data_IF_578027434839
#
_entry.id   IF_578027434839
#
_cell.length_a   1.000
_cell.length_b   1.000
_cell.length_c   1.000
_cell.angle_alpha   90.00
_cell.angle_beta   90.00
_cell.angle_gamma   90.00
#
_symmetry.space_group_name_H-M   'P 1'
#
loop_
_entity.id
_entity.type
_entity.pdbx_description
1 polymer ?
#
# COMPACT_ATOMS: atom_id res chain seq x y z
N UNK A 1 13.07 -13.01 -25.02
CA UNK A 1 13.93 -11.88 -24.60
C UNK A 1 13.23 -12.05 -23.40
N UNK A 2 14.26 -11.98 -22.05
CA UNK A 2 13.90 -12.29 -20.75
C UNK A 2 13.87 -10.97 -20.23
N UNK A 3 12.59 -10.48 -19.16
CA UNK A 3 12.57 -9.86 -18.49
C UNK A 3 13.87 -9.37 -17.54
N UNK A 4 14.52 -8.57 -17.24
CA UNK A 4 15.57 -8.35 -16.27
C UNK A 4 14.85 -7.75 -15.30
N UNK A 5 15.36 -8.32 -13.84
CA UNK A 5 14.69 -7.92 -12.87
C UNK A 5 14.27 -8.62 -11.78
N UNK A 6 14.02 -8.12 -10.51
CA UNK A 6 13.71 -8.98 -9.09
C UNK A 6 11.92 -9.14 -9.01
N UNK A 7 11.49 -9.76 -8.43
CA UNK A 7 10.20 -9.81 -8.06
C UNK A 7 10.16 -9.62 -6.80
N UNK A 8 8.90 -8.48 -6.61
CA UNK A 8 8.19 -7.94 -5.39
C UNK A 8 7.56 -8.76 -4.56
N UNK A 9 7.33 -8.60 -3.40
CA UNK A 9 6.17 -8.79 -2.66
C UNK A 9 5.91 -10.16 -2.20
N UNK A 10 6.39 -11.38 -3.26
CA UNK A 10 6.47 -12.38 -2.77
C UNK A 10 7.50 -13.19 -3.39
N UNK A 11 7.88 -14.87 -2.72
CA UNK A 11 8.57 -15.89 -3.31
C UNK A 11 8.58 -15.95 -5.12
N UNK A 12 9.42 -16.61 -5.67
CA UNK A 12 9.11 -16.57 -7.17
C UNK A 12 8.72 -17.82 -6.94
N UNK A 13 9.04 -18.91 -6.29
CA UNK A 13 8.37 -20.00 -6.91
C UNK A 13 7.28 -20.07 -6.01
N UNK A 14 6.41 -19.74 -5.28
CA UNK A 14 4.80 -19.63 -5.34
C UNK A 14 4.16 -18.87 -5.85
N UNK A 15 5.27 -17.93 -6.94
CA UNK A 15 4.19 -17.35 -8.08
C UNK A 15 4.25 -18.06 -9.37
N UNK A 16 5.30 -18.68 -9.51
CA UNK A 16 5.76 -20.21 -10.75
C UNK A 16 4.58 -21.26 -10.40
N UNK A 17 4.26 -21.43 -9.26
CA UNK A 17 3.35 -22.84 -8.73
C UNK A 17 1.78 -21.46 -9.18
N UNK A 18 1.54 -20.68 -8.54
CA UNK A 18 0.57 -20.17 -8.47
C UNK A 18 -0.21 -19.99 -10.53
N UNK A 19 1.08 -19.27 -11.15
CA UNK A 19 0.86 -19.56 -12.67
C UNK A 19 0.50 -20.73 -13.57
N UNK A 20 0.87 -21.84 -12.79
CA UNK A 20 1.09 -22.92 -13.59
C UNK A 20 -0.55 -23.96 -13.09
N UNK A 21 -0.89 -23.52 -11.63
CA UNK A 21 -2.13 -24.52 -10.80
C UNK A 21 -3.35 -22.88 -10.99
N UNK A 22 -3.23 -22.14 -11.67
CA UNK A 22 -3.93 -20.94 -11.93
C UNK A 22 -4.93 -20.50 -10.18
N UNK A 23 -4.04 -20.42 -9.47
CA UNK A 23 -4.48 -19.48 -7.99
C UNK A 23 -4.03 -18.27 -8.27
N UNK A 24 -5.40 -17.42 -7.88
CA UNK A 24 -5.42 -16.35 -8.04
C UNK A 24 -4.49 -15.51 -7.08
N UNK A 25 -4.86 -15.97 -5.68
CA UNK A 25 -4.66 -15.71 -4.50
C UNK A 25 -3.35 -16.11 -3.96
N UNK A 26 -1.90 -16.43 -4.13
CA UNK A 26 -1.25 -17.10 -3.63
C UNK A 26 -0.27 -16.05 -2.68
N UNK A 27 -1.02 -16.56 -1.17
CA UNK A 27 -0.38 -16.20 -0.05
C UNK A 27 -1.19 -14.83 0.21
N UNK A 28 -0.79 -14.18 1.37
CA UNK A 28 -1.32 -12.98 1.95
C UNK A 28 -0.50 -11.70 1.31
N UNK A 29 0.95 -11.89 0.78
CA UNK A 29 1.04 -10.45 0.04
C UNK A 29 0.91 -10.48 -1.28
N UNK A 30 0.67 -8.87 -1.94
CA UNK A 30 0.96 -8.73 -3.61
C UNK A 30 2.28 -8.82 -4.18
N UNK A 31 2.33 -8.77 -5.64
CA UNK A 31 3.48 -9.08 -5.74
C UNK A 31 3.18 -8.56 -7.51
N UNK A 32 4.55 -8.18 -7.96
CA UNK A 32 4.77 -7.67 -8.86
C UNK A 32 6.44 -7.69 -9.60
N UNK A 33 6.80 -7.81 -10.72
CA UNK A 33 7.53 -8.11 -11.58
C UNK A 33 8.03 -9.18 -12.16
N UNK A 34 9.38 -9.55 -12.60
CA UNK A 34 9.59 -10.93 -13.67
C UNK A 34 9.40 -11.75 -13.21
N UNK A 35 9.07 -13.21 -13.64
CA UNK A 35 9.14 -14.38 -13.16
C UNK A 35 9.14 -15.33 -14.62
N UNK A 36 10.14 -15.93 -14.54
CA UNK A 36 11.26 -17.05 -15.53
C UNK A 36 10.86 -15.70 -17.02
N UNK A 37 10.20 -15.93 -17.85
CA UNK A 37 10.02 -14.95 -19.27
C UNK A 37 9.02 -14.12 -19.43
N UNK A 38 8.10 -14.40 -18.11
CA UNK A 38 6.59 -12.90 -17.90
C UNK A 38 7.02 -11.97 -17.32
N UNK A 39 6.40 -11.03 -17.21
CA UNK A 39 6.15 -9.69 -15.62
C UNK A 39 4.69 -10.36 -15.25
N UNK A 40 4.72 -10.21 -14.34
CA UNK A 40 3.29 -10.54 -14.00
C UNK A 40 2.68 -9.40 -12.94
N UNK A 41 1.62 -9.10 -12.51
CA UNK A 41 0.94 -8.73 -11.13
C UNK A 41 -0.03 -9.29 -10.46
N UNK A 42 -0.29 -8.75 -9.40
CA UNK A 42 -0.93 -9.84 -8.74
C UNK A 42 -2.66 -9.32 -9.01
N UNK A 43 -3.70 -10.26 -8.43
CA UNK A 43 -4.71 -10.12 -8.89
C UNK A 43 -5.32 -9.14 -8.17
N UNK A 44 -4.56 -8.31 -6.53
CA UNK A 44 -5.39 -7.33 -6.01
C UNK A 44 -4.37 -5.70 -6.79
N UNK A 45 -3.74 -6.39 -7.27
CA UNK A 45 -2.58 -4.99 -7.54
C UNK A 45 -1.65 -4.37 -6.84
N UNK A 46 -1.77 -4.41 -5.59
CA UNK A 46 -0.71 -4.56 -4.75
C UNK A 46 0.47 -3.65 -4.84
N UNK A 47 1.05 -4.12 -5.58
CA UNK A 47 2.57 -3.60 -6.11
C UNK A 47 2.29 -3.16 -7.43
N UNK A 48 2.87 -2.23 -7.51
CA UNK A 48 2.79 -1.15 -8.82
C UNK A 48 3.60 -1.96 -9.82
N UNK A 49 3.42 -1.47 -11.15
CA UNK A 49 4.04 -2.35 -12.22
C UNK A 49 3.75 -1.35 -13.25
N UNK A 50 4.21 -0.94 -13.89
CA UNK A 50 4.31 0.45 -15.77
C UNK A 50 5.43 -0.52 -16.61
N UNK A 51 4.50 -0.24 -17.73
CA UNK A 51 5.18 -0.56 -18.88
C UNK A 51 5.37 0.79 -20.16
N UNK A 52 6.20 1.19 -20.76
CA UNK A 52 6.74 2.10 -21.66
C UNK A 52 5.60 1.74 -22.51
N UNK A 53 4.83 2.73 -22.78
CA UNK A 53 3.70 2.48 -23.85
C UNK A 53 4.64 2.58 -25.53
N UNK A 54 5.43 2.91 -25.47
CA UNK A 54 6.78 3.12 -26.87
C UNK A 54 7.23 1.89 -27.30
N UNK A 55 7.53 1.48 -26.03
CA UNK A 55 8.57 -0.16 -25.92
C UNK A 55 8.07 -1.31 -24.89
N UNK A 56 7.03 -2.02 -24.83
CA UNK A 56 6.28 -2.72 -24.06
C UNK A 56 7.36 -3.68 -23.03
N UNK A 57 8.70 -3.68 -23.63
CA UNK A 57 9.23 -4.57 -23.27
C UNK A 57 10.68 -4.02 -21.91
N UNK A 58 9.92 -2.61 -21.96
CA UNK A 58 10.93 -1.72 -21.08
C UNK A 58 9.39 -1.26 -19.86
N UNK A 59 9.80 -1.52 -18.61
CA UNK A 59 9.31 -1.30 -17.40
C UNK A 59 9.67 -0.99 -16.17
N UNK A 60 8.90 -0.74 -15.24
CA UNK A 60 9.54 -0.53 -13.62
C UNK A 60 8.43 -0.45 -12.99
N UNK A 61 8.76 0.08 -11.90
CA UNK A 61 7.87 -0.32 -10.19
C UNK A 61 7.30 1.32 -9.96
N UNK A 62 8.00 2.28 -10.72
CA UNK A 62 7.82 3.36 -10.97
C UNK A 62 7.67 4.51 -11.86
N UNK A 63 6.42 5.31 -11.95
CA UNK A 63 6.20 5.80 -13.46
C UNK A 63 7.05 6.98 -13.51
N UNK A 64 7.89 7.23 -12.79
CA UNK A 64 9.02 8.55 -13.06
C UNK A 64 10.38 7.49 -13.77
N UNK A 65 10.38 6.64 -13.83
CA UNK A 65 11.59 5.69 -14.38
C UNK A 65 11.38 5.58 -15.91
N UNK A 66 10.15 5.79 -16.39
CA UNK A 66 9.57 5.63 -17.67
C UNK A 66 9.21 7.13 -18.53
N UNK A 67 9.38 7.39 -19.43
CA UNK A 67 8.99 8.47 -20.60
C UNK A 67 7.49 8.81 -20.82
N UNK A 68 6.74 7.40 -20.72
CA UNK A 68 5.12 7.65 -21.24
C UNK A 68 4.86 6.04 -20.32
N UNK A 69 4.63 5.85 -18.97
CA UNK A 69 4.26 4.99 -18.37
C UNK A 69 2.82 4.54 -18.41
N UNK A 70 2.46 3.30 -18.55
CA UNK A 70 1.19 2.44 -19.13
C UNK A 70 1.23 1.40 -17.96
N UNK A 71 0.27 1.65 -16.32
CA UNK A 71 0.11 0.69 -15.65
C UNK A 71 -0.65 -0.58 -16.29
N UNK A 72 -0.07 -1.39 -15.85
CA UNK A 72 -0.06 -2.87 -15.98
C UNK A 72 -1.46 -3.21 -15.38
N UNK A 73 -2.44 -3.74 -15.96
CA UNK A 73 -3.77 -4.15 -14.66
C UNK A 73 -3.17 -4.80 -13.81
N UNK A 74 -4.29 -4.94 -12.83
CA UNK A 74 -4.05 -5.81 -12.03
C UNK A 74 -4.10 -7.65 -12.44
N UNK A 75 -3.52 -8.24 -11.89
CA UNK A 75 -3.48 -10.28 -11.94
C UNK A 75 -3.58 -10.20 -14.00
N UNK A 76 -2.53 -9.41 -14.07
CA UNK A 76 -1.94 -9.64 -15.67
C UNK A 76 -0.69 -10.28 -15.89
N UNK A 77 -0.48 -11.04 -16.69
CA UNK A 77 0.57 -11.68 -17.20
C UNK A 77 0.96 -10.76 -18.78
N UNK A 78 2.33 -10.30 -18.35
CA UNK A 78 2.65 -9.81 -19.49
C UNK A 78 3.77 -10.38 -20.24
N UNK A 79 3.61 -10.59 -21.28
CA UNK A 79 4.29 -12.21 -22.44
C UNK A 79 5.68 -11.51 -22.92
N UNK A 80 7.03 -11.86 -23.35
CA UNK A 80 7.72 -11.14 -24.09
C UNK A 80 7.86 -10.40 -25.83
N UNK A 81 6.40 -10.34 -26.21
CA UNK A 81 6.18 -9.77 -26.98
C UNK A 81 5.15 -9.09 -26.90
N UNK A 82 5.22 -8.45 -25.90
CA UNK A 82 4.36 -7.38 -24.90
C UNK A 82 2.88 -7.68 -24.99
N UNK A 83 2.21 -8.45 -25.50
CA UNK A 83 0.95 -9.13 -25.60
C UNK A 83 0.76 -9.50 -23.99
N UNK A 84 -0.82 -8.88 -23.61
CA UNK A 84 -1.16 -8.93 -22.08
C UNK A 84 -2.25 -9.43 -21.75
N UNK A 85 -2.48 -10.76 -21.12
CA UNK A 85 -3.44 -11.77 -20.57
C UNK A 85 -3.91 -11.11 -19.42
N UNK A 86 -4.99 -10.79 -19.11
CA UNK A 86 -5.66 -11.09 -18.10
C UNK A 86 -5.59 -12.28 -17.51
N UNK A 87 -4.88 -13.00 -16.91
CA UNK A 87 -4.96 -14.28 -16.21
C UNK A 87 -5.63 -14.64 -14.45
N UNK A 88 -5.74 -13.68 -13.99
CA UNK A 88 -6.37 -13.65 -12.87
C UNK A 88 -7.60 -13.13 -12.43
N UNK A 89 -8.81 -13.04 -11.93
CA UNK A 89 -9.78 -12.50 -11.78
C UNK A 89 -10.39 -12.73 -10.00
N UNK A 90 -10.35 -11.61 -9.32
CA UNK A 90 -11.02 -11.89 -8.26
C UNK A 90 -12.03 -12.92 -8.47
N UNK A 91 -12.06 -13.97 -7.22
CA UNK A 91 -13.08 -14.84 -7.69
C UNK A 91 -14.77 -14.36 -6.82
N UNK A 92 -15.39 -14.47 -7.53
CA UNK A 92 -17.13 -13.84 -6.84
C UNK A 92 -17.37 -14.33 -5.66
N UNK A 93 -17.09 -13.61 -4.44
CA UNK A 93 -17.16 -13.88 -3.09
C UNK A 93 -18.74 -14.73 -3.07
N UNK A 94 -18.56 -15.57 -2.01
CA UNK A 94 -19.75 -16.75 -1.96
C UNK A 94 -20.75 -15.85 -1.29
N UNK A 95 -22.23 -15.26 -0.99
CA UNK A 95 -23.12 -14.74 -0.20
C UNK A 95 -23.19 -15.41 1.05
N UNK A 96 -22.60 -14.64 2.06
CA UNK A 96 -23.22 -15.33 3.55
C UNK A 96 -24.92 -15.18 3.68
N UNK A 97 -25.17 -16.33 4.15
CA UNK A 97 -26.96 -16.52 4.55
C UNK A 97 -27.36 -15.50 5.79
N UNK A 98 -26.23 -14.82 6.32
CA UNK A 98 -26.79 -13.97 7.49
C UNK A 98 -25.75 -12.76 7.96
N UNK A 99 -26.74 -11.65 8.90
CA UNK A 99 -25.56 -10.27 8.60
C UNK A 99 -24.50 -10.71 9.81
N UNK A 100 -24.50 -11.26 10.85
CA UNK A 100 -24.17 -12.21 11.79
C UNK A 100 -22.59 -12.65 11.14
N UNK A 101 -23.08 -13.89 10.46
CA UNK A 101 -22.29 -14.24 10.01
C UNK A 101 -21.21 -13.60 9.03
N UNK A 102 -21.79 -12.86 8.10
CA UNK A 102 -21.15 -11.72 7.06
C UNK A 102 -20.02 -10.62 8.64
N UNK A 103 -20.59 -9.89 9.71
CA UNK A 103 -19.81 -9.50 10.35
C UNK A 103 -18.92 -9.94 11.15
N UNK A 104 -19.01 -11.32 11.70
CA UNK A 104 -18.25 -11.90 11.94
C UNK A 104 -16.72 -12.56 11.58
N UNK A 105 -16.93 -12.96 10.09
CA UNK A 105 -16.33 -13.37 9.01
C UNK A 105 -14.99 -12.26 8.57
N UNK A 106 -16.05 -10.99 8.28
CA UNK A 106 -15.09 -9.47 7.79
C UNK A 106 -14.43 -9.25 9.45
N UNK A 107 -14.79 -9.06 10.55
CA UNK A 107 -13.93 -9.41 11.52
C UNK A 107 -12.52 -9.96 11.52
N UNK A 108 -12.99 -11.54 11.76
CA UNK A 108 -11.82 -12.44 11.65
C UNK A 108 -10.98 -11.96 10.89
N UNK A 109 -11.33 -11.45 9.54
CA UNK A 109 -10.15 -11.36 8.32
C UNK A 109 -9.75 -9.92 8.55
N UNK A 110 -10.36 -8.95 8.80
CA UNK A 110 -9.72 -7.52 8.86
C UNK A 110 -8.36 -7.87 10.27
N UNK A 111 -8.73 -8.46 11.88
CA UNK A 111 -8.57 -8.64 12.96
C UNK A 111 -6.55 -9.88 12.25
N UNK A 112 -6.99 -10.79 11.20
CA UNK A 112 -5.80 -11.42 11.04
C UNK A 112 -4.74 -10.35 10.30
N UNK A 113 -5.37 -9.89 9.17
CA UNK A 113 -4.23 -9.05 8.35
C UNK A 113 -3.71 -7.94 9.34
N UNK A 114 -4.04 -7.05 10.06
CA UNK A 114 -3.69 -6.10 11.26
C UNK A 114 -2.40 -6.83 11.97
N UNK A 115 -2.52 -8.23 11.94
CA UNK A 115 -2.21 -8.75 12.87
C UNK A 115 -0.90 -9.36 12.68
N UNK A 116 -0.84 -9.91 10.94
CA UNK A 116 0.33 -10.48 10.73
C UNK A 116 1.42 -9.76 10.34
N UNK A 117 1.71 -8.80 10.27
CA UNK A 117 2.80 -7.74 9.74
C UNK A 117 3.98 -7.31 11.35
N UNK A 118 3.34 -7.91 12.67
CA UNK A 118 3.90 -7.72 13.52
C UNK A 118 5.70 -7.80 13.44
N UNK A 119 6.33 -6.53 12.91
CA UNK A 119 7.39 -6.66 13.12
C UNK A 119 7.94 -5.29 14.05
N UNK A 120 9.63 -5.64 14.16
CA UNK A 120 10.05 -4.71 15.19
C UNK A 120 10.31 -3.32 14.02
N UNK A 121 10.33 -1.96 14.53
CA UNK A 121 10.86 -0.96 13.61
C UNK A 121 9.31 -0.15 13.04
N UNK A 122 8.02 -1.27 13.45
CA UNK A 122 7.23 -0.51 13.04
C UNK A 122 6.30 0.46 13.72
N UNK A 123 5.67 1.36 12.88
CA UNK A 123 4.91 2.64 13.41
C UNK A 123 3.55 2.65 12.54
N UNK A 124 2.66 3.37 13.24
CA UNK A 124 1.40 3.87 12.74
C UNK A 124 1.00 5.35 12.30
N UNK A 125 0.80 5.04 10.66
CA UNK A 125 0.03 6.76 10.61
C UNK A 125 -1.19 6.54 11.03
N UNK A 126 -1.89 7.46 12.47
CA UNK A 126 -2.72 7.19 12.76
C UNK A 126 -3.62 8.68 13.21
N UNK A 127 -4.61 8.91 12.13
CA UNK A 127 -5.66 9.89 12.20
C UNK A 127 -6.63 10.15 13.04
N UNK A 128 -6.70 8.82 14.37
CA UNK A 128 -7.96 8.86 14.74
C UNK A 128 -9.33 8.96 14.46
N UNK A 129 -9.39 8.08 13.24
CA UNK A 129 -10.47 7.56 12.38
C UNK A 129 -10.22 6.32 12.87
N UNK A 130 -11.78 5.28 12.22
CA UNK A 130 -11.77 3.94 12.48
C UNK A 130 -10.75 3.09 12.01
N UNK A 131 -10.24 3.40 11.23
CA UNK A 131 -9.25 2.48 10.24
C UNK A 131 -8.14 2.29 10.96
N UNK A 132 -7.67 3.53 10.97
CA UNK A 132 -6.11 3.61 11.55
C UNK A 132 -6.00 3.22 13.04
N UNK A 133 -7.29 3.75 13.84
CA UNK A 133 -7.68 3.03 14.89
C UNK A 133 -7.44 1.74 15.19
N UNK A 134 -7.99 0.60 14.06
CA UNK A 134 -8.35 -0.26 14.48
C UNK A 134 -6.72 -1.22 13.62
N UNK A 135 -5.69 -0.70 12.95
CA UNK A 135 -4.36 -0.59 12.65
C UNK A 135 -3.74 -0.68 14.20
N UNK A 136 -3.95 0.25 14.79
CA UNK A 136 -3.24 0.28 15.90
C UNK A 136 -3.40 -0.20 17.04
N UNK A 137 -5.15 -1.02 17.13
CA UNK A 137 -5.38 -1.64 17.91
C UNK A 137 -4.56 -3.49 18.20
N UNK A 138 -4.60 -3.87 16.42
CA UNK A 138 -3.67 -4.86 15.90
C UNK A 138 -2.01 -4.94 16.46
N UNK A 139 -1.70 -3.73 16.48
CA UNK A 139 0.02 -3.66 16.92
C UNK A 139 0.25 -2.89 18.12
N UNK A 140 -0.19 -3.14 19.27
CA UNK A 140 -0.28 -2.20 20.56
C UNK A 140 0.93 -1.61 20.96
N UNK A 141 2.06 -2.22 20.64
CA UNK A 141 3.76 -1.77 21.43
C UNK A 141 4.35 -0.61 19.76
N UNK A 142 3.65 -0.45 18.58
CA UNK A 142 4.07 0.48 17.64
C UNK A 142 3.49 1.55 18.18
N UNK A 143 4.14 2.56 18.01
CA UNK A 143 4.01 4.32 17.85
C UNK A 143 3.12 4.78 16.90
N UNK A 144 2.51 5.45 17.37
CA UNK A 144 1.90 6.04 16.12
C UNK A 144 1.66 7.74 15.86
N UNK A 145 1.87 7.96 14.83
CA UNK A 145 1.86 9.30 14.24
C UNK A 145 1.19 9.74 13.97
N UNK A 146 1.10 11.46 13.67
CA UNK A 146 0.21 12.23 13.16
C UNK A 146 1.06 13.46 12.51
N UNK A 147 0.51 13.73 11.33
CA UNK A 147 1.15 15.00 11.05
C UNK A 147 -0.50 16.04 11.09
N UNK A 148 0.04 17.32 10.84
CA UNK A 148 -1.09 18.06 10.87
C UNK A 148 -0.30 19.66 11.37
N UNK A 149 -0.93 20.70 11.54
CA UNK A 149 -0.42 22.25 12.01
C UNK A 149 -1.64 22.51 13.03
N UNK A 150 -1.11 23.35 13.89
CA UNK A 150 -1.63 23.73 14.97
C UNK A 150 -3.42 24.08 14.82
N UNK A 151 -4.33 23.57 15.39
CA UNK A 151 -5.73 23.63 15.75
C UNK A 151 -6.17 22.76 14.32
N UNK A 152 -5.31 21.62 13.88
CA UNK A 152 -6.10 21.17 12.65
C UNK A 152 -6.69 20.05 13.35
N UNK A 153 -8.19 19.83 12.66
CA UNK A 153 -8.71 18.94 13.16
C UNK A 153 -8.38 17.22 13.40
N UNK A 154 -7.79 17.12 12.74
CA UNK A 154 -6.91 15.48 12.46
C UNK A 154 -5.68 15.66 13.65
N UNK A 155 -5.44 16.50 13.86
CA UNK A 155 -4.59 16.19 15.40
C UNK A 155 -5.34 16.11 16.44
N UNK A 156 -6.72 16.79 16.55
CA UNK A 156 -7.27 16.90 17.65
C UNK A 156 -7.93 15.43 17.58
N UNK A 157 -8.76 14.82 16.53
CA UNK A 157 -9.23 13.77 16.66
C UNK A 157 -7.95 12.24 17.24
N UNK A 158 -6.69 12.64 16.66
CA UNK A 158 -5.87 11.41 16.80
C UNK A 158 -5.49 11.55 18.52
N UNK A 159 -5.39 12.67 19.18
CA UNK A 159 -4.89 12.91 20.52
C UNK A 159 -5.96 12.47 21.54
N UNK A 160 -7.40 12.62 20.69
CA UNK A 160 -8.74 11.88 21.62
C UNK A 160 -8.99 10.64 21.58
N UNK A 161 -8.47 10.30 20.16
CA UNK A 161 -8.43 8.57 19.87
C UNK A 161 -7.28 8.09 20.87
N UNK A 162 -5.76 8.18 20.37
CA UNK A 162 -4.62 7.89 21.25
C UNK A 162 -4.54 7.91 22.61
N UNK A 163 -5.66 8.60 22.99
CA UNK A 163 -5.99 8.87 25.02
C UNK A 163 -6.76 7.22 25.44
N UNK A 164 -8.14 7.46 24.20
CA UNK A 164 -9.17 6.17 24.64
C UNK A 164 -8.46 5.00 24.36
N UNK A 165 -7.21 4.71 23.58
CA UNK A 165 -6.73 3.42 23.35
C UNK A 165 -5.43 3.56 23.98
N UNK A 166 -4.74 4.11 24.96
CA UNK A 166 -3.84 4.20 25.76
C UNK A 166 -2.62 4.49 24.53
N UNK A 167 -2.63 4.90 24.03
CA UNK A 167 -1.87 5.02 22.36
C UNK A 167 -0.05 6.20 22.85
N UNK A 168 0.97 5.79 22.62
CA UNK A 168 2.03 6.78 22.75
C UNK A 168 1.81 7.05 20.83
N UNK A 169 1.17 8.77 21.11
CA UNK A 169 0.98 9.54 20.13
C UNK A 169 2.34 10.89 19.90
N UNK A 170 2.92 11.01 18.45
CA UNK A 170 3.80 11.68 18.39
C UNK A 170 3.09 12.59 17.13
N UNK A 171 2.95 14.28 17.32
CA UNK A 171 2.54 14.79 16.51
C UNK A 171 3.94 15.11 15.66
N UNK A 172 3.76 15.51 14.11
CA UNK A 172 4.33 16.06 13.46
C UNK A 172 3.66 17.11 12.87
N UNK A 173 4.35 18.84 13.69
CA UNK A 173 3.74 19.86 13.60
C UNK A 173 4.57 20.20 11.67
N UNK A 174 3.86 20.74 10.59
CA UNK A 174 4.47 21.20 9.27
C UNK A 174 3.71 22.93 9.04
N UNK A 175 4.55 23.80 8.45
CA UNK A 175 4.05 24.72 8.21
C UNK A 175 3.89 25.02 6.94
N UNK A 176 3.43 26.41 6.28
CA UNK A 176 3.24 26.32 4.63
C UNK A 176 4.75 26.10 4.03
N UNK A 177 5.98 26.26 4.29
CA UNK A 177 7.40 26.45 3.89
C UNK A 177 7.23 24.78 3.83
N UNK A 178 7.10 23.74 4.72
CA UNK A 178 7.08 22.45 4.31
C UNK A 178 6.44 22.18 3.38
N UNK A 179 5.26 22.33 3.13
CA UNK A 179 4.24 21.98 2.25
C UNK A 179 4.92 22.63 0.89
N UNK A 180 5.26 23.90 0.44
CA UNK A 180 5.83 24.26 -0.42
C UNK A 180 7.44 23.24 -0.90
N UNK A 181 8.19 22.76 0.22
CA UNK A 181 9.32 22.09 0.22
C UNK A 181 8.36 20.18 -0.28
N UNK A 182 7.32 19.98 0.23
CA UNK A 182 7.00 18.51 -0.39
C UNK A 182 6.41 18.11 -1.66
N UNK A 183 5.63 18.92 -1.94
CA UNK A 183 4.89 19.34 -3.05
C UNK A 183 5.54 18.43 -3.99
N UNK A 184 6.91 19.05 -4.71
CA UNK A 184 7.60 18.39 -5.58
C UNK A 184 7.80 16.72 -5.59
N UNK A 185 8.45 16.93 -3.77
CA UNK A 185 8.77 15.25 -3.81
C UNK A 185 8.11 14.61 -4.32
N UNK A 186 6.77 14.78 -3.33
CA UNK A 186 5.13 14.10 -3.50
C UNK A 186 4.95 13.74 -4.68
N UNK A 187 5.19 14.48 -5.94
CA UNK A 187 4.76 14.50 -7.38
C UNK A 187 5.65 13.33 -7.63
N UNK A 188 7.32 13.66 -7.74
CA UNK A 188 8.20 12.96 -8.03
C UNK A 188 8.02 11.32 -7.82
N UNK A 189 7.77 11.19 -6.39
CA UNK A 189 7.58 9.59 -5.89
C UNK A 189 6.25 9.21 -6.49
N UNK A 190 5.01 10.03 -6.60
CA UNK A 190 4.07 8.93 -6.85
C UNK A 190 3.76 9.25 -8.52
N UNK A 191 4.13 10.12 -9.35
CA UNK A 191 4.20 10.64 -10.88
C UNK A 191 2.46 10.84 -10.81
N UNK A 192 1.70 11.73 -9.34
CA UNK A 192 1.05 12.42 -9.37
C UNK A 192 0.79 13.59 -9.06
N UNK A 193 0.10 14.26 -9.96
CA UNK A 193 0.23 16.44 -10.09
C UNK A 193 -1.10 16.43 -9.53
N UNK A 194 -2.27 16.38 -9.47
CA UNK A 194 -3.44 16.79 -9.45
C UNK A 194 -3.51 17.48 -7.93
N UNK A 195 -4.07 18.85 -7.73
CA UNK A 195 -4.27 18.33 -6.33
C UNK A 195 -4.73 17.63 -5.55
N UNK A 196 -5.62 17.07 -5.52
CA UNK A 196 -6.42 15.76 -4.41
C UNK A 196 -5.35 15.16 -3.94
N UNK A 197 -4.44 14.36 -4.98
CA UNK A 197 -3.84 13.04 -5.18
C UNK A 197 -2.85 14.18 -4.10
N UNK A 198 -2.09 15.08 -4.30
CA UNK A 198 -1.25 15.53 -3.17
C UNK A 198 -1.49 15.91 -1.94
N UNK A 199 -2.93 16.65 -1.93
CA UNK A 199 -3.20 16.75 -1.11
C UNK A 199 -3.27 15.73 0.53
N UNK A 200 -3.82 14.82 -0.26
CA UNK A 200 -4.11 13.28 0.67
C UNK A 200 -2.91 12.45 1.37
N UNK A 201 -1.79 13.00 -0.41
CA UNK A 201 -0.31 12.47 0.16
C UNK A 201 0.53 13.46 0.96
N UNK A 202 -0.04 14.54 1.62
CA UNK A 202 0.70 15.36 2.32
C UNK A 202 1.09 15.00 4.23
N UNK A 203 -0.36 14.61 5.01
CA UNK A 203 0.15 14.24 6.08
C UNK A 203 0.84 13.12 5.85
N UNK A 204 0.89 11.74 5.27
CA UNK A 204 1.40 10.50 5.09
C UNK A 204 2.94 10.78 5.21
N UNK A 205 3.33 11.84 4.04
CA UNK A 205 4.62 12.27 3.24
C UNK A 205 5.55 12.54 4.90
N UNK A 206 5.02 13.44 5.61
CA UNK A 206 5.48 14.06 6.93
C UNK A 206 5.60 13.06 8.02
N UNK A 207 4.31 12.23 8.22
CA UNK A 207 3.95 11.22 8.98
C UNK A 207 5.67 9.99 8.81
N UNK A 208 5.94 9.52 7.56
CA UNK A 208 6.77 9.08 6.84
C UNK A 208 8.22 9.66 7.51
N UNK A 209 8.42 10.64 7.05
CA UNK A 209 9.65 11.86 6.71
C UNK A 209 9.97 11.87 8.52
N UNK A 210 9.27 12.08 8.96
CA UNK A 210 9.45 11.84 10.67
C UNK A 210 9.67 10.91 11.52
N UNK A 211 8.65 9.36 11.02
CA UNK A 211 8.42 8.02 11.25
C UNK A 211 10.32 7.65 10.86
N UNK A 212 11.01 7.65 9.30
CA UNK A 212 11.77 7.52 9.31
C UNK A 212 13.29 7.99 10.11
N UNK A 213 12.84 9.76 10.11
CA UNK A 213 14.77 10.12 11.05
C UNK A 213 14.17 9.39 12.50
N UNK A 214 13.48 9.01 12.86
CA UNK A 214 13.14 8.58 14.20
C UNK A 214 13.77 6.67 14.05
N UNK A 215 14.08 6.72 13.52
CA UNK A 215 14.77 4.97 13.20
C UNK A 215 13.72 3.81 12.73
N UNK A 216 12.41 4.47 12.54
CA UNK A 216 11.50 3.76 11.86
C UNK A 216 11.27 3.05 10.31
N UNK A 217 11.00 1.75 10.52
CA UNK A 217 11.41 0.89 9.02
C UNK A 217 10.02 0.68 8.28
N UNK A 218 8.80 1.10 9.18
CA UNK A 218 7.74 0.39 8.37
C UNK A 218 7.31 1.24 8.79
N UNK A 219 6.11 1.47 8.22
CA UNK A 219 5.12 2.70 8.32
C UNK A 219 3.25 1.67 7.98
N UNK A 220 2.63 1.76 9.31
CA UNK A 220 1.05 0.85 8.64
C UNK A 220 -0.14 2.02 8.40
N UNK A 221 -0.82 1.74 7.58
CA UNK A 221 -1.87 3.22 7.47
C UNK A 221 -2.84 2.10 7.26
N UNK A 222 -4.31 2.82 7.66
CA UNK A 222 -5.67 2.65 7.52
C UNK A 222 -5.77 3.07 6.21
N UNK A 223 -5.29 2.99 5.08
CA UNK A 223 -5.74 3.63 4.12
C UNK A 223 -5.83 1.98 3.09
N UNK A 224 -7.53 2.73 2.49
CA UNK A 224 -8.20 1.24 1.81
C UNK A 224 -8.63 0.17 2.32
N UNK A 225 -9.34 0.94 3.41
CA UNK A 225 -10.24 -0.37 4.29
C UNK A 225 -11.41 -0.24 4.00
N UNK A 226 -11.78 0.56 3.02
CA UNK A 226 -13.13 1.34 2.52
C UNK A 226 -13.53 0.66 1.44
#
# INVERSE_FOLDING_TARGET
MTFEGRLRGADADLVRRALAEDDPLPGSAGFAGPVDDVLVRDTLGREPLFLEASEPLEWAFSPASLADPELVPAGTVVHPDGTQEQRWVLPEPTPTTTHDEAVAAVREAVLTSVREPVSEGLAVAFSGGVDSAVVAAGVPEAPCYVAGFEGCHDVAAAREAATLMDRDLRIVAFDHDDIVRAVPEIVRATGRSNPMDVQISLPLYFVAEQAAADGVERLAVGQGAD
#
